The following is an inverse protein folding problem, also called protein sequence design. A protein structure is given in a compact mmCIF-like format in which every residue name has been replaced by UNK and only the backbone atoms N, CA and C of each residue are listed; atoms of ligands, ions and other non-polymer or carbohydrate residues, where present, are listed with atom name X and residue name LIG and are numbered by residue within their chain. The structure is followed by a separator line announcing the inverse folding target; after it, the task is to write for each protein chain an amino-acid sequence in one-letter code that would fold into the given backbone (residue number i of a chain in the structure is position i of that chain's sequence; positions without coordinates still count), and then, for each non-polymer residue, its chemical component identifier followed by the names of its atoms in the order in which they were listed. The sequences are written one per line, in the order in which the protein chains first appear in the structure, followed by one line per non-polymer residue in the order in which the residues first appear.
data_IF_576174711015
#
_entry.id   IF_576174711015
#
_cell.length_a   1.000
_cell.length_b   1.000
_cell.length_c   1.000
_cell.angle_alpha   90.00
_cell.angle_beta   90.00
_cell.angle_gamma   90.00
#
_symmetry.space_group_name_H-M   'P 1'
#
loop_
_entity.id
_entity.type
_entity.pdbx_description
1 polymer ?
#
# COMPACT_ATOMS: atom_id res chain seq x y z
N UNK A 1 -24.81 -5.66 -9.70
CA UNK A 1 -24.05 -6.56 -10.00
C UNK A 1 -24.03 -7.81 -9.03
N UNK A 2 -23.60 -8.96 -9.40
CA UNK A 2 -22.97 -10.42 -8.59
C UNK A 2 -22.03 -9.67 -7.65
N UNK A 3 -22.01 -10.35 -6.41
CA UNK A 3 -20.73 -10.20 -5.15
C UNK A 3 -19.53 -10.84 -5.85
N UNK A 4 -19.63 -11.47 -6.73
CA UNK A 4 -17.91 -12.34 -7.15
C UNK A 4 -17.89 -11.17 -8.27
N UNK A 5 -18.43 -10.58 -8.68
CA UNK A 5 -18.25 -10.14 -10.23
C UNK A 5 -17.54 -8.69 -9.57
N UNK A 6 -17.69 -8.15 -8.96
CA UNK A 6 -17.31 -6.99 -8.05
C UNK A 6 -15.77 -6.96 -7.75
N UNK A 7 -15.76 -8.28 -6.67
CA UNK A 7 -14.71 -8.25 -6.39
C UNK A 7 -13.17 -9.20 -7.40
N UNK A 8 -13.99 -9.32 -8.54
CA UNK A 8 -13.09 -9.84 -9.20
C UNK A 8 -12.45 -8.74 -10.24
N UNK A 9 -13.45 -7.65 -10.65
CA UNK A 9 -13.30 -6.43 -11.05
C UNK A 9 -12.05 -5.66 -10.22
N UNK A 10 -12.47 -5.55 -8.86
CA UNK A 10 -11.35 -4.87 -7.96
C UNK A 10 -10.04 -5.78 -8.14
N UNK A 11 -10.10 -6.89 -8.32
CA UNK A 11 -8.48 -7.85 -7.92
C UNK A 11 -8.13 -7.33 -9.77
N UNK A 12 -8.80 -7.36 -10.70
CA UNK A 12 -8.26 -6.87 -11.88
C UNK A 12 -7.91 -5.66 -12.07
N UNK A 13 -8.70 -4.64 -11.36
CA UNK A 13 -7.99 -3.12 -11.30
C UNK A 13 -6.47 -3.18 -10.64
N UNK A 14 -6.81 -3.85 -8.98
CA UNK A 14 -5.19 -3.43 -8.53
C UNK A 14 -4.30 -3.77 -9.25
N UNK A 15 -4.32 -5.21 -10.29
CA UNK A 15 -3.24 -5.82 -10.93
C UNK A 15 -2.91 -4.90 -11.84
N UNK A 16 -4.21 -4.27 -12.62
CA UNK A 16 -3.60 -3.48 -13.70
C UNK A 16 -2.72 -2.40 -13.46
N UNK A 17 -3.55 -1.54 -12.34
CA UNK A 17 -2.70 -0.42 -11.57
C UNK A 17 -1.51 -0.80 -11.60
N UNK A 18 -1.12 -2.09 -10.54
CA UNK A 18 -0.06 -2.96 -10.24
C UNK A 18 1.73 -2.54 -11.76
N UNK A 19 0.77 -3.51 -12.38
CA UNK A 19 1.71 -3.73 -13.98
C UNK A 19 1.68 -2.65 -14.32
N UNK A 20 1.37 -1.56 -14.41
CA UNK A 20 1.41 -0.07 -14.71
C UNK A 20 2.78 0.53 -14.46
N UNK A 21 2.35 0.71 -13.32
CA UNK A 21 3.61 1.48 -12.46
C UNK A 21 5.15 0.51 -12.64
N UNK A 22 4.86 -0.94 -12.26
CA UNK A 22 6.22 -1.85 -12.17
C UNK A 22 6.53 -1.11 -13.77
N UNK A 23 6.01 -1.84 -15.32
CA UNK A 23 6.26 -1.58 -16.22
C UNK A 23 6.87 0.14 -16.57
N UNK A 24 6.30 0.99 -16.09
CA UNK A 24 6.73 2.50 -15.71
C UNK A 24 7.93 2.76 -15.34
N UNK A 25 8.08 2.10 -14.42
CA UNK A 25 9.51 1.94 -13.75
C UNK A 25 10.45 1.37 -14.11
N UNK A 26 10.33 0.70 -15.05
CA UNK A 26 11.23 -0.38 -15.31
C UNK A 26 11.53 0.17 -16.75
N UNK A 27 11.20 0.38 -17.65
CA UNK A 27 11.12 1.69 -18.98
C UNK A 27 11.49 2.96 -19.10
N UNK A 28 10.99 3.89 -17.21
CA UNK A 28 11.71 4.90 -16.84
C UNK A 28 10.57 6.06 -17.81
N UNK A 29 9.22 5.93 -18.12
CA UNK A 29 7.90 6.11 -18.30
C UNK A 29 6.91 6.58 -17.27
N UNK A 30 7.27 7.80 -17.20
CA UNK A 30 6.53 8.90 -16.11
C UNK A 30 4.85 8.93 -16.23
N UNK A 31 4.79 9.02 -17.93
CA UNK A 31 3.33 8.88 -18.32
C UNK A 31 2.19 7.81 -18.25
N UNK A 32 3.23 6.42 -17.89
CA UNK A 32 2.44 4.72 -17.48
C UNK A 32 2.09 5.01 -15.96
N UNK A 33 3.08 5.68 -15.23
CA UNK A 33 2.72 6.33 -13.51
C UNK A 33 1.86 6.83 -13.54
N UNK A 34 1.50 8.48 -14.21
CA UNK A 34 0.44 9.02 -13.92
C UNK A 34 -0.63 8.13 -14.46
N UNK A 35 -0.91 6.98 -15.70
CA UNK A 35 -1.71 6.67 -15.79
C UNK A 35 -2.51 5.50 -14.78
N UNK A 36 -1.47 5.18 -13.76
CA UNK A 36 -1.34 4.06 -12.90
C UNK A 36 -2.26 4.90 -11.74
N UNK A 37 -1.75 6.04 -11.31
CA UNK A 37 -2.14 6.80 -10.36
C UNK A 37 -3.28 7.36 -10.42
N UNK A 38 -4.04 7.45 -12.01
CA UNK A 38 -5.78 7.58 -12.13
C UNK A 38 -6.60 7.10 -12.34
N UNK A 39 -5.94 5.30 -12.24
CA UNK A 39 -6.96 4.69 -12.43
C UNK A 39 -6.85 3.88 -10.68
N UNK A 40 -5.91 4.48 -9.67
CA UNK A 40 -5.50 3.73 -8.65
C UNK A 40 -6.77 5.35 -7.67
N UNK A 41 -7.09 6.16 -8.12
CA UNK A 41 -7.75 7.22 -7.64
C UNK A 41 -8.91 7.28 -7.97
N UNK A 42 -9.73 6.24 -9.36
CA UNK A 42 -10.79 5.98 -9.46
C UNK A 42 -11.20 4.08 -8.74
N UNK A 43 -10.24 3.90 -9.00
CA UNK A 43 -10.34 2.63 -7.89
C UNK A 43 -10.86 2.42 -6.33
N UNK A 44 -10.10 3.44 -5.86
CA UNK A 44 -10.15 3.81 -4.09
C UNK A 44 -11.82 3.87 -4.04
N UNK A 45 -12.77 4.70 -4.78
CA UNK A 45 -14.18 4.98 -4.32
C UNK A 45 -14.81 3.87 -4.93
N UNK A 46 -14.37 3.13 -5.80
CA UNK A 46 -14.81 1.59 -6.09
C UNK A 46 -14.67 0.70 -5.43
N UNK A 47 -13.52 0.31 -4.11
CA UNK A 47 -13.27 -0.38 -3.30
C UNK A 47 -14.12 -0.05 -2.00
N UNK A 48 -14.11 1.38 -1.77
CA UNK A 48 -14.73 2.04 -0.59
C UNK A 48 -16.44 1.77 -0.95
N UNK A 49 -17.14 1.76 -2.09
CA UNK A 49 -18.17 1.49 -1.93
C UNK A 49 -18.56 -0.04 -1.76
N UNK A 50 -17.64 -0.82 -2.43
CA UNK A 50 -18.02 -2.49 -1.83
C UNK A 50 -16.95 -2.92 -1.29
N UNK A 51 -16.30 -2.22 -0.18
CA UNK A 51 -15.93 -2.63 1.18
C UNK A 51 -15.91 -3.87 1.41
N UNK A 52 -17.43 -4.10 1.99
CA UNK A 52 -17.63 -5.42 2.72
C UNK A 52 -17.94 -6.53 1.64
N UNK A 53 -17.89 -6.47 0.25
CA UNK A 53 -17.84 -7.63 -0.44
C UNK A 53 -16.41 -8.00 -0.63
N UNK A 54 -15.38 -6.77 -0.41
CA UNK A 54 -14.54 -7.21 -0.23
C UNK A 54 -13.74 -8.12 0.67
N UNK A 55 -14.09 -7.11 1.85
CA UNK A 55 -13.64 -7.90 3.27
C UNK A 55 -14.02 -9.07 3.56
N UNK A 56 -15.30 -9.20 3.03
CA UNK A 56 -15.53 -10.97 3.21
C UNK A 56 -14.77 -11.57 2.23
N UNK A 57 -14.30 -11.41 0.94
CA UNK A 57 -13.59 -11.80 -0.20
C UNK A 57 -12.00 -12.49 0.54
N UNK A 58 -12.09 -11.31 1.15
CA UNK A 58 -10.25 -11.29 1.47
C UNK A 58 -9.78 -11.62 3.40
N UNK A 59 -11.09 -12.28 3.37
CA UNK A 59 -11.07 -12.44 5.18
C UNK A 59 -10.58 -13.57 5.50
N UNK A 60 -9.32 -14.21 5.86
CA UNK A 60 -8.47 -15.17 6.04
C UNK A 60 -8.63 -15.45 7.63
N UNK A 61 -9.52 -16.48 8.11
CA UNK A 61 -10.05 -16.55 9.26
C UNK A 61 -9.51 -15.83 10.28
N UNK A 62 -9.89 -16.04 11.63
CA UNK A 62 -9.58 -15.54 13.20
C UNK A 62 -9.53 -14.17 13.35
N UNK A 63 -10.03 -13.71 14.84
CA UNK A 63 -11.03 -14.37 15.89
C UNK A 63 -12.00 -13.59 16.67
N UNK A 64 -12.34 -13.69 17.71
CA UNK A 64 -13.44 -13.24 18.24
C UNK A 64 -12.44 -11.94 19.29
N UNK A 65 -12.70 -10.50 19.01
CA UNK A 65 -12.36 -9.51 19.92
C UNK A 65 -13.02 -9.81 21.26
N UNK A 66 -12.23 -9.85 22.30
CA UNK A 66 -12.83 -9.77 23.57
C UNK A 66 -13.08 -8.61 24.40
N UNK A 67 -13.85 -8.54 24.44
CA UNK A 67 -14.27 -6.51 24.98
C UNK A 67 -13.42 -5.90 26.14
N UNK A 68 -12.34 -6.55 25.81
CA UNK A 68 -11.87 -5.96 27.54
C UNK A 68 -10.17 -5.11 27.07
N UNK A 69 -9.85 -4.93 25.84
CA UNK A 69 -8.80 -4.18 25.37
C UNK A 69 -9.20 -3.42 24.36
N UNK A 70 -10.04 -3.33 24.37
CA UNK A 70 -10.49 -2.33 22.76
C UNK A 70 -9.93 -1.18 22.57
N UNK A 71 -9.76 -0.10 23.55
CA UNK A 71 -8.63 0.76 23.33
C UNK A 71 -7.08 0.82 22.98
N UNK A 72 -6.76 -0.21 23.26
CA UNK A 72 -5.18 -0.27 23.09
C UNK A 72 -4.95 -1.02 21.45
N UNK A 73 -6.27 -2.10 21.60
CA UNK A 73 -6.62 -2.80 20.56
C UNK A 73 -6.63 -1.72 19.31
N UNK A 74 -7.37 -0.54 19.07
CA UNK A 74 -7.37 0.19 18.26
C UNK A 74 -6.39 0.89 17.94
N UNK A 75 -5.83 1.48 19.06
CA UNK A 75 -5.00 1.83 19.04
C UNK A 75 -3.59 1.61 17.93
N UNK A 76 -3.74 0.34 18.17
CA UNK A 76 -2.25 -0.78 17.79
C UNK A 76 -2.93 -1.04 16.13
N UNK A 77 -4.03 -0.59 15.86
CA UNK A 77 -4.43 -1.40 14.52
C UNK A 77 -4.68 0.44 14.02
N UNK A 78 -4.78 1.04 14.65
CA UNK A 78 -4.73 2.47 14.11
C UNK A 78 -3.27 2.89 13.78
N UNK A 79 -2.37 2.45 14.47
CA UNK A 79 -0.88 2.59 14.18
C UNK A 79 -0.11 2.50 13.06
N UNK A 80 -0.27 1.28 12.98
CA UNK A 80 -0.24 -0.06 11.40
C UNK A 80 -0.85 0.50 10.14
N UNK A 81 -2.00 0.96 10.75
CA UNK A 81 -2.79 1.74 8.96
C UNK A 81 -1.76 3.04 9.14
N UNK A 82 -1.46 3.69 10.09
CA UNK A 82 -0.63 4.53 9.71
C UNK A 82 0.25 4.22 9.20
N UNK A 83 1.24 3.64 9.96
CA UNK A 83 2.69 3.18 8.88
C UNK A 83 2.36 2.53 7.94
N UNK A 84 1.83 1.46 7.16
CA UNK A 84 1.20 1.41 5.73
C UNK A 84 1.12 2.05 5.16
N UNK A 85 0.26 3.44 5.80
CA UNK A 85 0.10 4.18 4.52
C UNK A 85 1.62 5.50 4.61
N UNK A 86 2.27 5.21 5.41
CA UNK A 86 3.47 6.03 5.08
C UNK A 86 4.76 5.54 4.63
N UNK A 87 4.77 4.29 4.77
CA UNK A 87 5.54 3.65 3.66
C UNK A 87 5.19 3.49 2.44
N UNK A 88 3.88 3.21 1.73
CA UNK A 88 3.40 3.33 0.43
C UNK A 88 3.22 4.91 0.15
N UNK A 89 3.59 5.91 0.58
CA UNK A 89 3.70 6.97 0.39
C UNK A 89 5.54 7.29 -0.28
N UNK A 90 5.90 7.03 0.90
CA UNK A 90 7.54 6.77 0.63
C UNK A 90 7.66 6.15 -0.78
N UNK A 91 7.02 5.01 -1.33
CA UNK A 91 7.30 3.88 -2.36
C UNK A 91 7.00 4.77 -3.65
N UNK A 92 5.67 5.28 -3.73
CA UNK A 92 5.05 6.16 -4.17
C UNK A 92 5.86 7.09 -5.09
N UNK A 93 6.25 8.12 -4.06
CA UNK A 93 7.29 9.40 -4.21
C UNK A 93 8.60 8.63 -5.15
N UNK A 94 8.99 7.56 -4.21
CA UNK A 94 10.59 7.51 -4.75
C UNK A 94 9.91 6.89 -6.36
N UNK A 95 9.05 5.77 -6.67
CA UNK A 95 8.95 5.43 -8.05
C UNK A 95 8.48 6.60 -8.72
N UNK A 96 7.44 7.56 -8.91
CA UNK A 96 7.77 8.87 -9.65
C UNK A 96 9.06 9.55 -10.04
N UNK A 97 9.65 9.38 -8.84
CA UNK A 97 11.10 9.95 -9.33
C UNK A 97 11.59 9.48 -10.08
N UNK A 98 12.13 7.63 -9.48
CA UNK A 98 12.50 7.17 -10.71
C UNK A 98 11.79 6.68 -12.43
N UNK A 99 10.92 7.37 -12.21
CA UNK A 99 10.16 7.00 -13.73
C UNK A 99 10.62 8.13 -14.17
N UNK A 100 10.87 9.83 -14.03
CA UNK A 100 11.19 10.47 -14.07
C UNK A 100 13.13 10.65 -14.65
N UNK A 101 14.11 9.75 -14.45
CA UNK A 101 15.19 9.38 -14.46
C UNK A 101 15.93 9.89 -15.52
N UNK A 102 15.08 8.96 -16.59
CA UNK A 102 15.39 9.47 -18.20
C UNK A 102 15.66 11.32 -18.51
N UNK A 103 14.74 12.18 -17.73
CA UNK A 103 14.13 13.41 -18.06
C UNK A 103 15.06 14.33 -17.20
N UNK A 104 14.85 14.14 -15.68
CA UNK A 104 16.11 14.84 -14.61
C UNK A 104 16.82 13.33 -13.71
N UNK A 105 17.76 12.89 -14.11
CA UNK A 105 18.57 11.99 -13.84
C UNK A 105 19.24 12.43 -12.42
N UNK A 106 19.37 13.68 -12.26
CA UNK A 106 19.93 14.48 -10.67
C UNK A 106 18.64 14.04 -9.70
N UNK A 107 17.79 13.53 -9.70
CA UNK A 107 17.01 13.28 -8.77
C UNK A 107 17.13 12.18 -8.52
N UNK A 108 17.59 11.04 -9.30
CA UNK A 108 17.64 9.60 -8.73
C UNK A 108 18.26 9.45 -7.22
N UNK A 109 19.29 9.67 -7.06
CA UNK A 109 19.74 9.50 -5.67
C UNK A 109 18.71 9.80 -4.56
N UNK A 110 17.40 11.08 -4.53
CA UNK A 110 16.50 11.30 -3.63
C UNK A 110 15.89 10.02 -3.69
N UNK A 111 15.33 9.37 -4.58
CA UNK A 111 14.62 8.04 -4.74
C UNK A 111 15.33 6.94 -4.17
N UNK A 112 16.36 6.82 -4.25
CA UNK A 112 17.00 5.69 -3.81
C UNK A 112 17.21 5.92 -2.11
N UNK A 113 17.69 6.83 -1.30
CA UNK A 113 17.55 7.48 -0.05
C UNK A 113 15.78 7.16 0.23
N UNK A 114 14.44 7.39 -0.36
CA UNK A 114 13.27 7.41 0.26
C UNK A 114 13.07 5.50 0.57
N UNK A 115 13.56 5.39 -0.68
CA UNK A 115 13.34 3.47 -0.82
C UNK A 115 14.70 2.99 0.46
N UNK A 116 15.51 3.31 0.76
CA UNK A 116 16.32 2.83 2.08
C UNK A 116 16.00 3.21 2.95
N UNK A 117 15.09 4.50 3.50
CA UNK A 117 14.26 4.80 4.71
C UNK A 117 13.35 4.04 4.85
N UNK A 118 12.30 3.62 3.37
CA UNK A 118 11.30 2.90 3.37
C UNK A 118 11.46 1.37 4.42
N UNK A 119 12.75 1.05 3.62
CA UNK A 119 13.65 -0.51 4.25
C UNK A 119 13.88 -0.22 5.62
N UNK A 120 14.68 0.50 6.39
CA UNK A 120 14.87 0.70 7.47
C UNK A 120 13.46 1.27 8.51
N UNK A 121 12.64 1.56 8.06
CA UNK A 121 11.62 1.91 8.57
C UNK A 121 10.44 0.71 8.95
N UNK A 122 10.97 -0.18 8.03
CA UNK A 122 9.97 -1.54 7.79
C UNK A 122 11.08 -2.35 8.80
N UNK A 123 12.39 -2.51 8.86
CA UNK A 123 12.83 -3.16 9.94
C UNK A 123 12.23 -2.94 11.46
N UNK A 124 12.69 -1.45 11.49
CA UNK A 124 12.66 -0.64 12.92
C UNK A 124 11.06 -1.78 13.33
N UNK A 125 10.25 -0.57 12.62
CA UNK A 125 8.67 -1.36 12.94
C UNK A 125 8.67 -2.62 12.97
N UNK A 126 9.31 -3.59 12.38
CA UNK A 126 8.89 -5.25 12.41
C UNK A 126 9.97 -5.38 14.02
N UNK A 127 10.84 -5.21 14.27
CA UNK A 127 11.87 -5.46 15.33
C UNK A 127 10.83 -5.01 16.31
N UNK A 128 10.65 -3.86 16.46
CA UNK A 128 9.94 -2.82 17.48
C UNK A 128 8.38 -3.86 17.89
N UNK A 129 7.58 -4.36 16.68
CA UNK A 129 6.51 -5.50 17.05
C UNK A 129 7.08 -6.77 17.53
N UNK A 130 8.06 -6.96 16.82
CA UNK A 130 9.15 -8.76 17.65
C UNK A 130 8.89 -8.66 19.41
N UNK A 131 9.78 -7.53 19.82
CA UNK A 131 9.73 -6.93 21.10
C UNK A 131 9.16 -6.59 21.66
N UNK A 132 7.65 -6.19 21.55
CA UNK A 132 6.91 -5.65 22.58
C UNK A 132 5.99 -7.08 22.77
N UNK A 133 5.57 -8.00 21.90
CA UNK A 133 4.62 -8.97 21.55
C UNK A 133 5.52 -10.14 22.58
N UNK A 134 6.65 -10.05 22.86
CA UNK A 134 7.44 -11.00 23.26
C UNK A 134 8.26 -10.43 25.24
N UNK A 135 7.83 -9.07 25.17
CA UNK A 135 7.54 -8.78 26.55
C UNK A 135 6.56 -8.56 27.38
N UNK A 136 5.23 -8.34 27.09
CA UNK A 136 4.06 -8.06 27.04
C UNK A 136 3.28 -9.18 26.67
#
# INVERSE_FOLDING_TARGET
MNTKIKVIIAVILSSIISLLWIIGLIIADINLFIIAIILLLITIPFAYKNFDELKEFFRTRKGEVVEDEREEYIQEQAGYMAFGLSIALNIYIAVAIITLRNLYPQYSPIAYVLIIITLISFIIFTIGKYYYKNKY
#
